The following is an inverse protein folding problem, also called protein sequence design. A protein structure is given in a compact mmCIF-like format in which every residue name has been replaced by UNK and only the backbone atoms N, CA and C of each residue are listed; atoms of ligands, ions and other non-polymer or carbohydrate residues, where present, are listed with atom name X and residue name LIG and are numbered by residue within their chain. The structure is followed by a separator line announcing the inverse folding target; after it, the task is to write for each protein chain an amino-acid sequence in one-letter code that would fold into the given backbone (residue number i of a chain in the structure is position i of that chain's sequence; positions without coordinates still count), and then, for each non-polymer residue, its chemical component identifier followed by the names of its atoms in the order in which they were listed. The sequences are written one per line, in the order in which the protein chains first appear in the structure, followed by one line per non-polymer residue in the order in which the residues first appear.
data_IF_065511417049
#
_entry.id   IF_065511417049
#
_cell.length_a   1.000
_cell.length_b   1.000
_cell.length_c   1.000
_cell.angle_alpha   90.00
_cell.angle_beta   90.00
_cell.angle_gamma   90.00
#
_symmetry.space_group_name_H-M   'P 1'
#
loop_
_entity.id
_entity.type
_entity.pdbx_description
1 polymer ?
#
# COMPACT_ATOMS: atom_id res chain seq x y z
N UNK A 1 19.82 -9.77 4.65
CA UNK A 1 20.20 -8.27 3.44
C UNK A 1 18.98 -7.28 3.96
N UNK A 2 19.91 -5.62 3.37
CA UNK A 2 18.47 -4.84 3.45
C UNK A 2 18.72 -4.40 2.07
N UNK A 3 17.20 -3.92 1.47
CA UNK A 3 18.10 -2.61 0.18
C UNK A 3 17.09 -1.39 0.66
N UNK A 4 17.78 -0.20 -0.07
CA UNK A 4 17.01 1.26 -0.13
C UNK A 4 16.59 1.40 -1.65
N UNK A 5 15.47 1.93 -1.93
CA UNK A 5 14.91 2.98 -3.43
C UNK A 5 14.30 3.57 -3.35
N UNK A 6 14.05 4.11 -4.30
CA UNK A 6 13.27 5.21 -4.62
C UNK A 6 11.88 4.89 -4.43
N UNK A 7 10.45 5.15 -4.62
CA UNK A 7 9.51 4.34 -4.61
C UNK A 7 8.62 5.75 -4.84
N UNK A 8 8.29 5.52 -6.53
CA UNK A 8 6.91 6.46 -6.69
C UNK A 8 5.20 5.74 -6.78
N UNK A 9 4.70 6.73 -6.12
CA UNK A 9 3.28 6.21 -5.84
C UNK A 9 2.51 7.43 -5.65
N UNK A 10 0.83 6.81 -5.01
CA UNK A 10 -0.04 7.82 -4.40
C UNK A 10 -0.52 7.37 -3.13
N UNK A 11 -0.23 8.79 -2.20
CA UNK A 11 -0.67 8.37 -0.89
C UNK A 11 -1.76 7.44 -0.73
N UNK A 12 -1.85 6.15 0.08
CA UNK A 12 -3.19 5.48 0.33
C UNK A 12 -4.50 6.12 0.72
N UNK A 13 -4.19 6.77 1.38
CA UNK A 13 -5.18 8.26 2.28
C UNK A 13 -6.05 8.80 1.09
N UNK A 14 -5.42 9.25 -0.36
CA UNK A 14 -5.85 9.77 -1.24
C UNK A 14 -6.85 8.76 -1.68
N UNK A 15 -6.78 7.16 -2.03
CA UNK A 15 -7.18 6.51 -2.43
C UNK A 15 -8.77 6.31 -1.65
N UNK A 16 -8.34 6.23 -0.03
CA UNK A 16 -9.39 5.72 0.37
C UNK A 16 -10.55 6.87 0.81
N UNK A 17 -9.96 7.94 1.06
CA UNK A 17 -11.22 8.86 0.86
C UNK A 17 -11.90 8.38 -0.05
N UNK A 18 -11.78 8.61 -1.41
CA UNK A 18 -12.84 8.25 -2.57
C UNK A 18 -13.53 7.00 -2.32
N UNK A 19 -13.16 6.23 -1.78
CA UNK A 19 -13.89 4.49 -1.20
C UNK A 19 -14.92 5.18 -0.08
N UNK A 20 -15.22 6.42 0.58
CA UNK A 20 -15.99 6.67 1.28
C UNK A 20 -15.70 5.35 2.99
N UNK A 21 -14.25 6.05 3.91
CA UNK A 21 -14.19 4.55 4.88
C UNK A 21 -15.01 5.02 6.09
N UNK A 22 -15.43 4.33 6.73
CA UNK A 22 -16.55 4.58 8.30
C UNK A 22 -15.63 5.18 8.99
N UNK A 23 -16.36 6.33 9.64
CA UNK A 23 -16.23 6.42 10.99
C UNK A 23 -15.59 5.80 12.59
N UNK A 24 -16.22 4.37 12.20
CA UNK A 24 -15.12 3.72 13.30
C UNK A 24 -14.46 2.22 12.71
N UNK A 25 -14.00 2.60 11.28
CA UNK A 25 -12.92 2.01 11.03
C UNK A 25 -11.67 1.96 11.48
N UNK A 26 -10.43 1.00 11.91
CA UNK A 26 -9.70 1.07 12.99
C UNK A 26 -8.73 0.35 12.15
N UNK A 27 -8.65 -0.58 11.07
CA UNK A 27 -7.72 -1.44 10.40
C UNK A 27 -8.15 -1.62 8.83
N UNK A 28 -6.87 -1.82 8.15
CA UNK A 28 -6.59 -1.88 7.09
C UNK A 28 -6.47 -3.75 6.60
N UNK A 29 -6.92 -4.68 5.46
CA UNK A 29 -6.69 -5.44 5.16
C UNK A 29 -6.03 -5.49 3.93
N UNK A 30 -4.63 -5.59 3.59
CA UNK A 30 -3.73 -5.51 2.38
C UNK A 30 -3.67 -7.04 2.17
N UNK A 31 -3.91 -7.59 0.63
CA UNK A 31 -4.35 -8.78 0.05
C UNK A 31 -3.37 -8.51 -1.02
N UNK A 32 -2.66 -9.52 -1.08
CA UNK A 32 -2.08 -10.38 -2.67
C UNK A 32 -2.74 -10.52 -3.70
N UNK A 33 -3.00 -10.41 -5.09
CA UNK A 33 -3.53 -10.75 -6.27
C UNK A 33 -3.21 -12.13 -6.54
N UNK A 34 -1.65 -12.56 -6.31
CA UNK A 34 -1.64 -14.12 -6.20
C UNK A 34 -2.40 -15.04 -5.78
N UNK A 35 -1.97 -16.41 -5.92
CA UNK A 35 -2.83 -17.48 -5.33
C UNK A 35 -2.75 -17.66 -3.68
N UNK A 36 -1.24 -16.97 -3.63
CA UNK A 36 -0.85 -17.40 -1.74
C UNK A 36 -1.80 -16.42 -1.25
N UNK A 37 -2.49 -15.09 -1.65
CA UNK A 37 -3.46 -13.94 -1.20
C UNK A 37 -2.91 -13.51 -0.01
N UNK A 38 -1.34 -13.49 -0.05
CA UNK A 38 -0.91 -12.82 1.62
C UNK A 38 -1.35 -11.77 2.38
N UNK A 39 -2.14 -11.92 3.33
CA UNK A 39 -3.02 -10.78 4.14
C UNK A 39 -1.41 -9.86 5.34
N UNK A 40 -2.05 -9.01 5.27
CA UNK A 40 -1.62 -8.28 6.19
C UNK A 40 -2.48 -7.54 6.82
N UNK A 41 -2.82 -7.28 8.22
CA UNK A 41 -3.45 -6.42 8.79
C UNK A 41 -2.52 -5.00 9.59
N UNK A 42 -3.30 -3.52 9.01
CA UNK A 42 -2.36 -2.74 9.46
C UNK A 42 -3.26 -1.69 9.86
N UNK A 43 -3.01 -0.85 11.28
CA UNK A 43 -3.57 0.15 11.43
C UNK A 43 -4.14 1.01 10.83
N UNK A 44 -5.23 1.81 10.60
CA UNK A 44 -5.74 2.82 9.77
C UNK A 44 -5.13 3.71 9.83
N UNK A 45 -4.46 4.08 10.99
CA UNK A 45 -3.60 5.65 11.65
C UNK A 45 -2.70 5.76 11.02
N UNK A 46 -1.80 4.55 10.95
CA UNK A 46 -0.54 4.66 10.18
C UNK A 46 -0.72 4.84 8.51
N UNK A 47 -1.46 4.10 8.14
CA UNK A 47 -1.98 4.07 6.82
C UNK A 47 -2.24 5.43 6.29
N UNK A 48 -3.17 6.15 7.36
CA UNK A 48 -3.63 7.46 6.51
C UNK A 48 -2.09 8.37 6.82
N UNK A 49 -1.00 8.25 7.54
CA UNK A 49 -0.55 8.92 7.79
C UNK A 49 0.88 8.76 6.57
N UNK A 50 1.94 8.04 6.40
CA UNK A 50 2.99 7.68 5.88
C UNK A 50 2.89 6.67 4.81
N UNK A 51 1.21 5.88 4.56
CA UNK A 51 1.47 4.74 3.28
C UNK A 51 1.10 5.49 1.72
N UNK A 52 1.98 4.57 1.00
CA UNK A 52 2.15 4.88 -0.60
C UNK A 52 1.55 3.52 -1.47
N UNK A 53 0.24 3.80 -2.07
CA UNK A 53 0.05 2.70 -3.38
C UNK A 53 1.04 3.06 -4.16
N UNK A 54 2.50 2.34 -4.32
CA UNK A 54 3.57 2.20 -5.33
C UNK A 54 3.43 1.65 -6.46
N UNK A 55 3.63 2.36 -7.41
CA UNK A 55 3.50 2.02 -9.19
C UNK A 55 4.54 1.75 -9.36
N UNK A 56 5.80 2.37 -8.97
CA UNK A 56 7.18 2.48 -9.96
C UNK A 56 8.06 2.48 -8.61
N UNK A 57 9.67 1.72 -8.93
CA UNK A 57 10.79 1.77 -8.17
C UNK A 57 12.15 2.22 -9.07
N UNK A 58 12.88 3.04 -8.57
CA UNK A 58 14.05 3.97 -8.75
C UNK A 58 14.04 4.80 -10.04
N UNK A 59 12.28 5.12 -10.44
CA UNK A 59 11.90 6.09 -11.45
C UNK A 59 11.75 4.67 -13.00
N UNK A 60 11.14 3.61 -12.75
CA UNK A 60 10.63 2.54 -13.42
C UNK A 60 10.04 1.91 -13.26
N UNK A 61 8.90 1.43 -14.18
CA UNK A 61 7.65 0.34 -13.41
C UNK A 61 8.27 -0.39 -12.80
N UNK A 62 7.52 -0.93 -11.81
CA UNK A 62 7.26 -2.30 -11.05
C UNK A 62 7.37 -3.47 -12.07
N UNK A 63 8.91 -4.18 -11.31
CA UNK A 63 8.86 -5.31 -12.13
C UNK A 63 7.90 -6.13 -11.23
N UNK A 64 7.52 -7.05 -12.23
CA UNK A 64 6.81 -8.38 -11.92
C UNK A 64 6.87 -9.39 -10.61
N UNK A 65 8.51 -9.51 -10.55
CA UNK A 65 8.76 -10.23 -8.78
C UNK A 65 8.81 -8.63 -7.35
N UNK A 66 8.16 -7.69 -8.06
CA UNK A 66 8.56 -6.26 -6.49
C UNK A 66 7.07 -5.99 -6.41
N UNK A 67 6.19 -6.29 -7.14
CA UNK A 67 4.59 -6.02 -6.82
C UNK A 67 3.49 -7.06 -7.41
#
# INVERSE_FOLDING_TARGET
LMSTSEWTGVPLATVLAESGVKPDASWVLAEGSDAAAMTRSLPLTEVLKDALLCYAQNGEALRPEQG
#
